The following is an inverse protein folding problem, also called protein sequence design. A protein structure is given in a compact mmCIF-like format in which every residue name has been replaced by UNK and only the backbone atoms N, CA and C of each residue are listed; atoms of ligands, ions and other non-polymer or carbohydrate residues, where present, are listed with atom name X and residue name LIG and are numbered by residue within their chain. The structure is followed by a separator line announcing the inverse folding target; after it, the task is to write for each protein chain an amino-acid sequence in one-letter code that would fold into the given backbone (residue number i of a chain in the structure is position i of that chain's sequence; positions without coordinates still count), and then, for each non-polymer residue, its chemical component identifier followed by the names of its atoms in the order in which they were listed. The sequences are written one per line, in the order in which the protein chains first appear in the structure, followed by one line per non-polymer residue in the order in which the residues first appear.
data_IF_508645572958
#
_entry.id   IF_508645572958
#
_cell.length_a   1.000
_cell.length_b   1.000
_cell.length_c   1.000
_cell.angle_alpha   90.00
_cell.angle_beta   90.00
_cell.angle_gamma   90.00
#
_symmetry.space_group_name_H-M   'P 1'
#
loop_
_entity.id
_entity.type
_entity.pdbx_description
1 polymer ?
#
# COMPACT_ATOMS: atom_id res chain seq x y z
N UNK A 1 7.40 5.31 -11.90
CA UNK A 1 6.11 5.31 -12.78
C UNK A 1 5.18 6.21 -11.94
N UNK A 2 5.12 6.80 -10.90
CA UNK A 2 4.02 7.75 -10.16
C UNK A 2 4.62 8.71 -10.41
N UNK A 3 6.25 9.09 -10.41
CA UNK A 3 6.61 10.39 -10.75
C UNK A 3 6.16 10.46 -12.27
N UNK A 4 6.07 9.90 -12.88
CA UNK A 4 5.74 10.28 -14.72
C UNK A 4 4.20 10.28 -14.89
N UNK A 5 3.95 9.91 -13.92
CA UNK A 5 2.22 10.60 -13.84
C UNK A 5 1.77 11.38 -13.24
N UNK A 6 2.68 12.14 -12.72
CA UNK A 6 2.49 13.60 -11.76
C UNK A 6 1.92 13.31 -10.35
N UNK A 7 1.38 11.83 -10.38
CA UNK A 7 0.51 11.70 -8.67
C UNK A 7 1.87 12.02 -7.31
N UNK A 8 2.77 11.95 -8.21
CA UNK A 8 3.90 12.78 -6.65
C UNK A 8 4.08 14.19 -6.59
N UNK A 9 3.45 14.89 -7.99
CA UNK A 9 3.95 16.23 -7.72
C UNK A 9 3.11 16.53 -7.14
N UNK A 10 1.36 16.14 -7.09
CA UNK A 10 0.65 16.72 -6.34
C UNK A 10 0.48 16.59 -5.16
N UNK A 11 1.33 15.71 -4.58
CA UNK A 11 1.43 15.63 -2.71
C UNK A 11 3.00 16.55 -2.84
N UNK A 12 3.80 16.47 -3.22
CA UNK A 12 4.95 17.53 -3.53
C UNK A 12 4.69 19.14 -3.56
N UNK A 13 3.62 19.48 -4.46
CA UNK A 13 3.27 20.60 -4.24
C UNK A 13 2.38 21.38 -3.10
N UNK A 14 2.20 20.19 -2.76
CA UNK A 14 1.12 20.80 -1.09
C UNK A 14 1.89 20.45 -0.02
N UNK A 15 3.13 19.70 0.37
CA UNK A 15 4.22 19.70 0.94
C UNK A 15 5.42 21.82 0.66
N UNK A 16 5.15 21.59 -0.64
CA UNK A 16 6.02 23.25 -1.20
C UNK A 16 5.33 24.54 -0.74
N UNK A 17 4.12 24.41 -0.91
CA UNK A 17 3.20 25.35 -0.71
C UNK A 17 3.43 25.37 1.53
N UNK A 18 3.70 24.34 2.20
CA UNK A 18 3.86 24.70 3.56
C UNK A 18 5.15 24.57 3.87
N UNK A 19 6.00 24.70 2.78
CA UNK A 19 7.44 24.73 3.39
C UNK A 19 8.58 23.70 4.04
N UNK A 20 7.46 22.49 3.84
CA UNK A 20 8.21 21.50 4.35
C UNK A 20 9.02 20.61 3.19
N UNK A 21 10.43 20.19 3.72
CA UNK A 21 11.48 19.62 3.08
C UNK A 21 11.14 18.39 2.91
N UNK A 22 11.52 17.80 1.63
CA UNK A 22 11.05 16.43 1.59
C UNK A 22 12.23 16.06 0.39
N UNK A 23 12.52 14.40 0.61
CA UNK A 23 13.45 13.55 -0.68
C UNK A 23 12.58 12.67 -0.68
N UNK A 24 12.40 12.39 -2.53
CA UNK A 24 11.73 11.66 -3.06
C UNK A 24 12.80 10.15 -3.28
N UNK A 25 12.12 8.97 -3.04
CA UNK A 25 12.48 7.24 -3.34
C UNK A 25 12.05 6.95 -4.26
N UNK A 26 12.28 6.79 -5.87
CA UNK A 26 11.21 6.69 -6.58
C UNK A 26 11.51 5.00 -7.42
N UNK A 27 12.72 4.20 -6.35
CA UNK A 27 13.22 3.16 -7.08
C UNK A 27 12.79 1.99 -7.09
N UNK A 28 11.28 2.43 -6.36
CA UNK A 28 10.50 1.01 -6.54
C UNK A 28 9.60 0.47 -7.48
N UNK A 29 10.43 -0.06 -8.36
CA UNK A 29 10.04 -0.27 -9.97
C UNK A 29 9.61 -1.40 -10.19
N UNK A 30 9.32 -2.40 -9.04
CA UNK A 30 8.74 -3.89 -9.15
C UNK A 30 8.39 -4.65 -7.60
N UNK A 31 8.03 -5.90 -7.40
CA UNK A 31 7.88 -6.28 -6.50
C UNK A 31 8.86 -5.47 -5.31
N UNK A 32 8.61 -5.50 -4.01
CA UNK A 32 9.22 -4.96 -3.46
C UNK A 32 10.74 -5.82 -2.76
N UNK A 33 11.89 -5.68 -3.01
CA UNK A 33 12.91 -6.19 -2.14
C UNK A 33 13.69 -5.82 -1.20
N UNK A 34 14.29 -6.70 -0.10
CA UNK A 34 15.21 -6.19 1.03
C UNK A 34 16.30 -5.37 0.18
N UNK A 35 17.03 -4.80 -0.61
CA UNK A 35 17.41 -3.79 -1.18
C UNK A 35 17.43 -2.52 -1.77
N UNK A 36 15.84 -2.96 -1.94
CA UNK A 36 14.75 -1.86 -1.95
C UNK A 36 14.45 -1.04 -0.68
N UNK A 37 14.72 -1.92 0.15
CA UNK A 37 14.50 -1.10 1.54
C UNK A 37 15.53 -1.11 1.87
N UNK A 38 16.61 -1.09 1.86
CA UNK A 38 18.22 -0.48 2.35
C UNK A 38 17.91 0.58 1.83
N UNK A 39 18.00 0.58 0.26
CA UNK A 39 18.39 1.96 -0.18
C UNK A 39 17.50 3.14 -0.20
N UNK A 40 16.06 2.80 0.35
CA UNK A 40 15.13 4.07 1.14
C UNK A 40 15.66 4.06 2.57
N UNK A 41 16.00 3.05 3.35
CA UNK A 41 16.40 3.28 4.65
C UNK A 41 17.73 4.23 4.69
N UNK A 42 18.71 4.23 3.31
CA UNK A 42 19.63 5.07 3.71
C UNK A 42 19.38 6.91 3.17
N UNK A 43 18.32 6.98 2.29
CA UNK A 43 17.78 8.21 1.89
C UNK A 43 16.81 8.34 3.36
N UNK A 44 16.20 7.52 3.95
CA UNK A 44 15.88 8.26 5.80
C UNK A 44 16.65 8.67 6.34
N UNK A 45 17.90 7.98 6.32
CA UNK A 45 19.09 8.18 7.48
C UNK A 45 19.53 9.91 6.93
N UNK A 46 19.90 9.82 5.51
CA UNK A 46 20.84 10.51 4.95
C UNK A 46 20.87 11.84 5.49
N UNK A 47 18.76 12.01 4.94
CA UNK A 47 18.27 13.23 4.88
C UNK A 47 17.39 13.52 5.91
N UNK A 48 17.96 12.97 7.08
CA UNK A 48 17.37 12.85 8.27
C UNK A 48 15.77 13.09 8.58
N UNK A 49 15.08 12.32 8.05
CA UNK A 49 13.66 12.14 7.59
C UNK A 49 12.58 11.98 9.08
N UNK A 50 11.84 12.20 9.66
CA UNK A 50 11.08 11.97 10.62
C UNK A 50 9.73 11.65 10.04
N UNK A 51 8.95 11.31 9.19
CA UNK A 51 8.22 10.83 8.77
C UNK A 51 8.49 9.90 7.16
N UNK A 52 7.36 8.83 6.44
CA UNK A 52 7.81 8.61 5.14
C UNK A 52 5.63 8.70 4.74
N UNK A 53 6.13 8.86 3.23
CA UNK A 53 4.81 8.65 2.45
C UNK A 53 5.17 7.67 1.69
N UNK A 54 3.92 6.67 1.79
CA UNK A 54 4.14 5.89 0.24
C UNK A 54 2.67 5.81 -0.61
N UNK A 55 3.07 6.95 -1.83
CA UNK A 55 3.09 6.86 -3.34
C UNK A 55 2.93 5.92 -4.21
N UNK A 56 1.78 5.16 -4.28
CA UNK A 56 1.86 4.05 -4.76
C UNK A 56 0.34 2.87 -5.13
N UNK A 57 0.58 1.71 -5.92
CA UNK A 57 0.08 0.48 -5.70
C UNK A 57 0.66 -0.41 -4.40
N UNK A 58 0.61 -1.49 -4.40
CA UNK A 58 1.28 -2.31 -3.05
C UNK A 58 2.70 -2.28 -2.45
N UNK A 59 3.47 -2.41 -3.72
CA UNK A 59 5.35 -1.87 -3.72
C UNK A 59 5.64 -0.92 -2.73
N UNK A 60 5.31 0.66 -3.80
CA UNK A 60 5.57 0.68 -2.91
C UNK A 60 5.26 1.28 -1.25
N UNK A 61 4.10 1.36 -0.84
CA UNK A 61 3.52 1.16 0.28
C UNK A 61 3.96 0.12 1.47
N UNK A 62 4.33 -1.13 0.78
CA UNK A 62 4.98 -2.18 1.25
C UNK A 62 6.36 -2.01 1.75
N UNK A 63 7.26 -1.16 0.17
CA UNK A 63 8.69 -0.71 0.80
C UNK A 63 8.61 0.28 2.09
N UNK A 64 7.54 1.25 2.05
CA UNK A 64 7.99 2.39 2.62
C UNK A 64 7.56 1.82 4.37
N UNK A 65 6.34 0.53 4.87
CA UNK A 65 6.73 0.12 5.32
C UNK A 65 7.72 -0.41 6.37
N UNK A 66 8.56 -1.23 5.45
CA UNK A 66 10.01 -2.33 5.33
C UNK A 66 10.68 -1.14 6.00
N UNK A 67 11.07 0.03 5.11
CA UNK A 67 11.84 0.88 5.86
C UNK A 67 11.99 1.90 7.20
N UNK A 68 10.64 2.13 7.37
CA UNK A 68 9.68 2.68 8.75
C UNK A 68 10.13 1.37 9.79
N UNK A 69 10.08 -0.08 9.91
CA UNK A 69 10.83 -0.80 10.78
C UNK A 69 11.81 -1.22 10.73
N UNK A 70 13.11 -1.12 9.81
CA UNK A 70 14.26 -1.16 10.15
C UNK A 70 14.97 0.32 10.54
N UNK A 71 14.29 1.48 10.21
CA UNK A 71 14.06 2.73 10.37
C UNK A 71 14.10 2.83 12.05
N UNK A 72 13.51 2.07 12.91
CA UNK A 72 13.00 2.80 14.28
C UNK A 72 13.93 0.96 14.52
N UNK A 73 14.19 0.14 14.33
CA UNK A 73 15.08 -1.00 15.22
C UNK A 73 16.48 -1.45 14.74
N UNK A 74 16.66 -2.17 14.84
CA UNK A 74 18.32 -2.99 14.40
C UNK A 74 18.15 -3.90 13.70
N UNK A 75 19.19 -3.75 13.07
CA UNK A 75 19.60 -4.95 11.79
C UNK A 75 18.95 -4.74 10.30
N UNK A 76 18.60 -6.19 9.37
CA UNK A 76 18.38 -5.66 8.34
C UNK A 76 16.25 -6.41 8.22
N UNK A 77 15.75 -5.71 7.57
CA UNK A 77 14.67 -6.29 6.76
C UNK A 77 14.23 -8.09 7.34
N UNK A 78 15.44 -8.26 6.56
CA UNK A 78 15.35 -10.38 6.49
C UNK A 78 15.14 -10.86 8.62
N UNK A 79 15.57 -9.83 9.17
CA UNK A 79 15.94 -10.45 10.93
C UNK A 79 14.16 -10.08 11.62
N UNK A 80 13.34 -9.87 10.64
CA UNK A 80 11.62 -9.57 11.23
C UNK A 80 10.89 -10.53 10.80
N UNK A 81 11.60 -11.20 9.98
CA UNK A 81 11.25 -12.87 9.29
C UNK A 81 10.40 -13.48 10.46
N UNK A 82 9.29 -14.01 10.26
CA UNK A 82 8.96 -14.97 11.71
C UNK A 82 8.77 -14.10 12.83
N UNK A 83 8.88 -13.02 13.00
CA UNK A 83 8.78 -12.56 14.00
C UNK A 83 7.57 -11.38 14.15
N UNK A 84 6.44 -10.84 15.19
CA UNK A 84 5.62 -9.89 15.11
C UNK A 84 6.12 -8.82 15.63
N UNK A 85 6.02 -7.68 14.74
CA UNK A 85 6.84 -6.64 14.45
C UNK A 85 5.96 -5.41 15.27
N UNK A 86 6.09 -5.05 17.28
CA UNK A 86 6.14 -4.02 17.81
C UNK A 86 7.00 -3.11 17.64
N UNK A 87 7.86 -2.79 16.81
CA UNK A 87 8.86 -1.82 17.15
C UNK A 87 8.04 0.19 16.78
N UNK A 88 8.27 0.66 17.32
CA UNK A 88 7.15 2.14 17.36
C UNK A 88 8.25 2.64 16.08
N UNK A 89 7.89 2.83 14.72
CA UNK A 89 8.07 3.17 13.34
C UNK A 89 8.11 5.00 13.72
N UNK A 90 8.85 5.44 12.67
CA UNK A 90 8.41 6.95 12.36
C UNK A 90 6.46 6.76 11.74
N UNK A 91 6.19 7.91 11.66
CA UNK A 91 4.63 8.32 11.21
C UNK A 91 4.83 7.96 9.58
N UNK A 92 4.14 7.03 9.39
CA UNK A 92 3.03 6.74 8.10
C UNK A 92 2.22 7.09 7.59
N UNK A 93 2.22 7.73 6.33
CA UNK A 93 1.23 8.04 5.95
C UNK A 93 1.07 7.44 3.93
N UNK A 94 0.35 6.70 3.95
CA UNK A 94 0.11 5.77 2.51
C UNK A 94 -1.18 6.31 1.59
N UNK A 95 -0.86 6.64 0.35
CA UNK A 95 -1.92 6.86 -0.71
C UNK A 95 -1.46 6.35 -2.01
N UNK A 96 -2.38 5.08 -1.82
CA UNK A 96 -2.77 3.97 -2.72
C UNK A 96 -2.97 4.52 -4.07
N UNK A 97 -2.37 4.20 -4.98
CA UNK A 97 -2.61 4.06 -6.51
C UNK A 97 -3.12 3.41 -7.33
N UNK A 98 -3.88 2.37 -6.86
CA UNK A 98 -4.30 1.33 -7.30
C UNK A 98 -5.73 0.63 -5.73
N UNK A 99 -6.62 0.09 -6.77
CA UNK A 99 -7.67 -0.38 -5.65
C UNK A 99 -7.77 -1.53 -5.66
N UNK A 100 -7.38 -2.58 -4.53
CA UNK A 100 -6.82 -3.96 -4.70
C UNK A 100 -5.83 -4.30 -3.45
N UNK A 101 -4.78 -4.22 -3.66
CA UNK A 101 -4.18 -4.44 -2.14
C UNK A 101 -4.36 -4.19 -0.67
N UNK A 102 -4.78 -3.41 -0.72
CA UNK A 102 -5.40 -3.13 0.73
C UNK A 102 -3.75 -2.67 1.68
N UNK A 103 -2.69 -2.29 0.99
CA UNK A 103 -1.31 -2.64 2.14
C UNK A 103 -1.92 -0.77 3.08
N UNK A 104 -2.41 0.22 2.69
CA UNK A 104 -2.96 1.57 3.04
C UNK A 104 -3.54 1.04 4.34
N UNK A 105 -4.57 -0.31 4.81
CA UNK A 105 -5.01 -0.06 5.92
C UNK A 105 -4.59 -1.82 6.82
N UNK A 106 -3.51 -2.44 6.06
CA UNK A 106 -3.08 -3.60 6.69
C UNK A 106 -1.74 -3.87 7.51
N UNK A 107 -1.45 -4.73 8.71
CA UNK A 107 -0.74 -4.63 9.53
C UNK A 107 0.36 -5.74 8.71
N UNK A 108 0.28 -5.77 7.59
CA UNK A 108 1.11 -7.18 6.76
C UNK A 108 2.08 -5.98 5.63
N UNK A 109 2.87 -6.60 5.49
CA UNK A 109 4.40 -5.99 4.43
C UNK A 109 4.65 -7.14 3.61
N UNK A 110 4.91 -7.63 2.31
CA UNK A 110 5.66 -8.45 1.44
C UNK A 110 6.41 -7.98 0.95
N UNK A 111 7.89 -8.76 1.37
CA UNK A 111 9.48 -8.08 1.05
C UNK A 111 10.00 -9.25 0.50
N UNK A 112 10.58 -9.40 -0.66
CA UNK A 112 11.55 -10.08 -1.22
C UNK A 112 13.05 -10.42 -0.84
N UNK A 113 13.11 -11.34 -0.10
CA UNK A 113 14.78 -11.88 0.31
C UNK A 113 15.89 -12.06 -0.94
N UNK A 114 16.23 -11.16 -1.47
CA UNK A 114 17.02 -11.38 -2.89
C UNK A 114 18.08 -12.78 -3.06
N UNK A 115 18.55 -12.48 -1.26
CA UNK A 115 19.44 -14.12 -1.83
C UNK A 115 19.06 -15.62 -1.20
N UNK A 116 17.95 -15.30 -0.76
CA UNK A 116 17.12 -16.68 -0.82
C UNK A 116 15.96 -16.77 -1.92
N UNK A 117 15.86 -16.26 -2.27
CA UNK A 117 14.26 -16.26 -3.62
C UNK A 117 13.13 -16.27 -2.95
N UNK A 118 12.93 -15.68 -1.50
CA UNK A 118 11.47 -15.80 -0.78
C UNK A 118 10.86 -14.80 -0.77
N UNK A 119 9.54 -14.94 -0.63
CA UNK A 119 8.76 -13.87 -0.35
C UNK A 119 8.49 -13.69 1.39
N UNK A 120 8.92 -12.82 2.01
CA UNK A 120 9.03 -12.72 3.37
C UNK A 120 7.56 -12.01 3.84
N UNK A 121 6.61 -12.44 4.80
CA UNK A 121 5.16 -11.90 4.87
C UNK A 121 5.78 -11.65 6.21
N UNK A 122 5.97 -10.34 6.60
CA UNK A 122 5.80 -9.04 7.77
C UNK A 122 5.10 -8.87 8.23
N UNK A 123 4.51 -9.28 9.65
CA UNK A 123 3.31 -8.58 10.12
C UNK A 123 3.40 -8.24 11.90
N UNK A 124 2.70 -6.99 12.08
CA UNK A 124 2.57 -6.49 13.20
C UNK A 124 1.59 -4.90 13.25
N UNK A 125 1.61 -4.73 14.27
CA UNK A 125 1.31 -3.07 14.60
C UNK A 125 2.41 -1.87 14.06
N UNK A 126 3.52 -2.48 13.88
CA UNK A 126 4.65 -1.32 13.51
C UNK A 126 4.41 -1.52 11.80
N UNK A 127 3.83 -2.42 11.46
CA UNK A 127 3.60 -2.17 9.94
C UNK A 127 2.59 -1.42 9.37
N UNK A 128 1.59 -1.13 10.43
CA UNK A 128 0.54 -0.30 10.08
C UNK A 128 0.70 1.55 9.54
N UNK A 129 0.00 1.68 8.56
CA UNK A 129 0.58 3.06 8.71
C UNK A 129 -0.54 3.51 9.57
N UNK A 130 -0.34 4.94 10.02
CA UNK A 130 -0.61 6.08 10.97
C UNK A 130 -1.92 6.76 10.03
N UNK A 131 -1.51 7.37 9.13
CA UNK A 131 -2.97 7.67 7.79
C UNK A 131 -3.15 7.15 6.68
N UNK A 132 -4.05 6.31 6.35
CA UNK A 132 -4.28 6.25 4.65
C UNK A 132 -5.23 7.24 3.74
N UNK A 133 -4.82 7.84 2.98
CA UNK A 133 -5.67 8.34 1.75
C UNK A 133 -5.68 7.71 0.65
N UNK A 134 -7.52 7.71 0.75
CA UNK A 134 -7.92 6.88 -0.34
C UNK A 134 -9.32 7.97 -1.14
N UNK A 135 -7.86 8.84 -2.19
CA UNK A 135 -8.60 9.58 -3.35
C UNK A 135 -8.16 9.21 -4.74
N UNK A 136 -9.44 9.23 -4.79
CA UNK A 136 -9.81 8.29 -6.31
C UNK A 136 -8.92 9.33 -7.26
N UNK A 137 -8.66 10.66 -7.62
CA UNK A 137 -7.93 11.44 -8.12
C UNK A 137 -6.80 10.79 -8.27
N UNK A 138 -6.03 10.01 -7.37
CA UNK A 138 -4.61 8.95 -7.64
C UNK A 138 -4.69 7.64 -8.57
N UNK A 139 -6.09 7.34 -8.23
CA UNK A 139 -6.36 5.63 -8.92
C UNK A 139 -6.76 6.17 -10.45
N UNK A 140 -7.11 7.38 -11.16
CA UNK A 140 -7.92 7.44 -12.08
C UNK A 140 -6.98 7.61 -13.31
N UNK A 141 -5.56 7.54 -13.07
CA UNK A 141 -4.58 7.13 -14.20
C UNK A 141 -4.17 5.91 -14.25
N UNK A 142 -4.83 5.42 -13.18
CA UNK A 142 -4.50 3.68 -13.99
C UNK A 142 -4.42 3.20 -15.02
N UNK A 143 -4.04 2.53 -15.76
CA UNK A 143 -4.11 1.65 -17.07
C UNK A 143 -5.37 0.56 -16.53
N UNK A 144 -6.39 0.31 -17.78
CA UNK A 144 -7.25 -0.57 -17.69
C UNK A 144 -6.44 -2.23 -17.13
N UNK A 145 -5.84 -2.38 -17.47
CA UNK A 145 -4.94 -3.53 -17.34
C UNK A 145 -5.35 -4.01 -15.78
N UNK A 146 -4.28 -2.83 -15.00
CA UNK A 146 -4.06 -2.45 -13.53
C UNK A 146 -5.37 -2.36 -12.88
N UNK A 147 -6.54 -1.80 -13.56
CA UNK A 147 -7.97 -1.38 -12.90
C UNK A 147 -8.24 -3.11 -12.82
N UNK A 148 -8.52 -3.88 -13.85
CA UNK A 148 -8.63 -5.00 -14.21
C UNK A 148 -8.41 -6.32 -12.92
N UNK A 149 -7.01 -5.98 -12.94
CA UNK A 149 -6.03 -7.03 -12.33
C UNK A 149 -6.04 -6.70 -10.65
N UNK A 150 -6.19 -5.37 -10.50
CA UNK A 150 -6.23 -5.05 -9.08
C UNK A 150 -8.02 -5.58 -8.20
N UNK A 151 -9.01 -4.93 -8.90
CA UNK A 151 -9.72 -5.05 -8.89
C UNK A 151 -10.61 -6.66 -8.67
N UNK A 152 -10.00 -7.18 -9.67
CA UNK A 152 -10.11 -8.72 -9.31
C UNK A 152 -9.35 -9.60 -8.02
N UNK A 153 -8.17 -8.95 -7.82
CA UNK A 153 -7.30 -9.29 -6.81
C UNK A 153 -8.42 -8.71 -5.17
N UNK A 154 -8.81 -7.53 -5.27
CA UNK A 154 -9.83 -6.93 -4.02
C UNK A 154 -11.22 -7.93 -3.87
N UNK A 155 -11.56 -8.60 -5.38
CA UNK A 155 -12.87 -9.52 -5.13
C UNK A 155 -12.01 -10.95 -4.54
N UNK A 156 -11.15 -11.28 -4.85
CA UNK A 156 -10.55 -12.35 -3.92
C UNK A 156 -10.05 -12.43 -2.78
N UNK A 157 -9.75 -11.03 -2.56
CA UNK A 157 -9.09 -10.70 -0.68
C UNK A 157 -10.74 -11.11 -0.04
N UNK A 158 -11.70 -10.00 -0.51
CA UNK A 158 -12.74 -10.24 -0.15
C UNK A 158 -13.47 -11.38 0.13
N UNK A 159 -13.32 -12.29 -1.03
CA UNK A 159 -13.96 -13.46 -1.40
C UNK A 159 -13.01 -14.92 0.13
N UNK A 160 -11.79 -14.65 0.21
CA UNK A 160 -10.88 -15.46 1.04
C UNK A 160 -11.08 -15.40 2.55
N UNK A 161 -11.66 -13.55 2.79
CA UNK A 161 -11.94 -13.18 4.03
C UNK A 161 -13.67 -14.09 4.19
N UNK A 162 -14.55 -13.40 3.61
CA UNK A 162 -15.62 -14.22 3.45
C UNK A 162 -15.56 -16.05 3.82
N UNK A 163 -14.64 -16.87 3.37
CA UNK A 163 -14.67 -18.16 3.21
C UNK A 163 -13.63 -18.70 4.14
N UNK A 164 -12.59 -17.59 5.47
CA UNK A 164 -11.62 -18.26 5.90
C UNK A 164 -12.62 -18.93 7.07
N UNK A 165 -11.75 -19.69 7.98
CA UNK A 165 -11.89 -19.89 9.08
C UNK A 165 -11.85 -19.02 10.57
N UNK A 166 -11.28 -18.01 10.02
CA UNK A 166 -11.28 -17.10 11.23
C UNK A 166 -12.19 -16.20 11.16
N UNK A 167 -12.67 -16.28 10.42
CA UNK A 167 -14.23 -15.13 9.54
C UNK A 167 -14.90 -14.67 11.16
N UNK A 168 -15.42 -13.56 10.80
CA UNK A 168 -15.94 -12.88 12.13
C UNK A 168 -17.46 -12.21 11.44
N UNK A 169 -18.35 -12.37 12.08
CA UNK A 169 -20.02 -11.52 11.63
C UNK A 169 -19.62 -9.99 11.29
N UNK A 170 -18.54 -9.00 11.92
CA UNK A 170 -18.40 -8.03 11.67
C UNK A 170 -17.41 -7.97 9.98
N UNK A 171 -16.43 -8.89 9.59
CA UNK A 171 -15.68 -9.19 8.65
C UNK A 171 -16.14 -9.85 7.45
N UNK A 172 -17.14 -10.55 7.30
CA UNK A 172 -18.74 -11.20 6.84
C UNK A 172 -19.12 -10.01 6.23
N UNK A 173 -19.15 -9.01 6.88
CA UNK A 173 -20.57 -7.93 6.12
C UNK A 173 -20.12 -7.15 5.23
N UNK A 174 -18.57 -6.56 5.81
CA UNK A 174 -17.62 -5.78 5.03
C UNK A 174 -17.18 -6.96 3.53
N UNK A 175 -16.99 -7.92 4.33
CA UNK A 175 -16.61 -9.13 2.69
C UNK A 175 -17.76 -8.84 1.43
N UNK A 176 -19.00 -9.20 2.35
CA UNK A 176 -19.89 -9.39 1.31
C UNK A 176 -20.33 -7.95 0.40
N UNK A 177 -20.23 -6.68 1.43
CA UNK A 177 -20.76 -5.48 0.61
C UNK A 177 -19.36 -5.20 0.17
N UNK A 178 -18.36 -5.62 -0.01
CA UNK A 178 -16.71 -5.44 -1.13
C UNK A 178 -17.68 -6.06 -2.28
N UNK A 179 -17.39 -7.57 -2.41
CA UNK A 179 -18.24 -8.29 -3.14
C UNK A 179 -19.11 -7.73 -4.16
N UNK A 180 -20.03 -7.46 -3.79
CA UNK A 180 -21.44 -6.62 -4.06
C UNK A 180 -21.10 -5.13 -4.80
N UNK A 181 -20.16 -4.72 -4.35
CA UNK A 181 -19.65 -3.59 -5.28
C UNK A 181 -18.78 -3.54 -6.16
N UNK A 182 -18.13 -4.74 -6.11
CA UNK A 182 -16.63 -4.98 -6.89
C UNK A 182 -17.03 -5.47 -8.54
N UNK A 183 -18.56 -6.44 -7.98
CA UNK A 183 -19.64 -6.82 -9.02
C UNK A 183 -20.10 -5.58 -9.77
N UNK A 184 -20.67 -4.46 -9.09
CA UNK A 184 -21.36 -3.43 -9.38
C UNK A 184 -20.40 -2.39 -9.97
N UNK A 185 -19.17 -2.11 -9.84
CA UNK A 185 -18.46 -0.87 -10.50
C UNK A 185 -17.06 -0.91 -11.09
N UNK A 186 -16.68 -2.57 -10.71
CA UNK A 186 -15.35 -2.80 -11.89
C UNK A 186 -15.18 -2.66 -13.20
N UNK A 187 -16.83 -3.09 -13.80
CA UNK A 187 -17.09 -3.30 -15.04
C UNK A 187 -17.18 -1.53 -15.54
N UNK A 188 -17.97 -0.55 -14.64
CA UNK A 188 -17.91 0.47 -15.12
C UNK A 188 -16.72 1.37 -14.92
N UNK A 189 -15.72 0.79 -13.90
CA UNK A 189 -14.33 1.77 -14.24
C UNK A 189 -13.72 1.16 -15.38
N UNK A 190 -13.42 -0.04 -15.63
CA UNK A 190 -12.95 -0.57 -16.55
C UNK A 190 -13.42 0.12 -18.24
N UNK A 191 -14.50 0.01 -18.26
CA UNK A 191 -15.00 0.76 -19.68
C UNK A 191 -15.38 2.56 -19.43
N UNK A 192 -15.43 3.15 -18.07
CA UNK A 192 -15.79 4.37 -17.92
C UNK A 192 -14.44 5.36 -17.13
N UNK A 193 -13.37 5.05 -17.43
CA UNK A 193 -11.89 5.09 -16.14
C UNK A 193 -12.44 6.69 -15.60
N UNK A 194 -12.82 7.31 -16.10
CA UNK A 194 -12.91 9.07 -15.87
C UNK A 194 -14.48 9.09 -15.02
N UNK A 195 -15.08 7.62 -14.71
CA UNK A 195 -16.36 7.85 -13.50
C UNK A 195 -15.94 7.52 -12.10
N UNK A 196 -15.51 9.44 -11.60
CA UNK A 196 -15.35 9.04 -10.40
C UNK A 196 -15.93 8.07 -9.10
N UNK A 197 -17.36 8.51 -9.28
CA UNK A 197 -18.21 7.20 -8.55
C UNK A 197 -17.71 6.03 -8.33
N UNK A 198 -17.58 5.49 -9.64
CA UNK A 198 -17.38 3.82 -10.33
C UNK A 198 -15.87 3.73 -9.41
N UNK A 199 -14.52 4.35 -9.25
CA UNK A 199 -13.96 4.37 -9.15
C UNK A 199 -13.98 4.62 -7.22
N UNK A 200 -14.58 5.33 -7.19
CA UNK A 200 -14.63 5.86 -5.52
C UNK A 200 -15.15 4.54 -4.59
N UNK A 201 -16.01 3.78 -5.40
CA UNK A 201 -16.64 2.83 -5.02
C UNK A 201 -15.58 1.54 -4.67
N UNK A 202 -15.05 1.05 -6.01
CA UNK A 202 -14.19 0.38 -5.95
C UNK A 202 -12.98 0.09 -5.06
N UNK A 203 -12.35 1.45 -4.94
CA UNK A 203 -11.35 1.51 -3.77
C UNK A 203 -11.77 1.88 -2.23
N UNK A 204 -13.07 1.79 -2.11
CA UNK A 204 -13.80 1.37 -0.59
C UNK A 204 -14.24 0.02 -0.25
N UNK A 205 -13.51 -0.97 -1.36
CA UNK A 205 -13.39 -2.02 -1.00
C UNK A 205 -12.74 -2.14 0.00
N UNK A 206 -12.36 -1.89 1.13
CA UNK A 206 -11.62 -1.86 1.67
C UNK A 206 -10.77 -3.76 2.56
N UNK A 207 -9.53 -3.16 3.17
CA UNK A 207 -8.99 -4.50 3.07
C UNK A 207 -9.42 -5.37 4.06
N UNK A 208 -9.84 -6.71 3.75
CA UNK A 208 -10.73 -7.68 4.27
C UNK A 208 -9.59 -9.05 4.63
N UNK A 209 -8.09 -8.38 4.52
CA UNK A 209 -7.31 -9.42 5.35
C UNK A 209 -7.10 -9.22 7.23
N UNK A 210 -7.64 -9.76 7.50
CA UNK A 210 -7.91 -9.39 9.18
C UNK A 210 -7.06 -11.30 9.20
#
# INVERSE_FOLDING_TARGET
MMVKLGNVKLVTDILDQNGQQYSVYSDVTGEPTDKMVDAGLQIYKNEECDFLIGIGGGSPIDTMKAVAVVAAGDGSIDDYMGKRIRVRTPRMVAIPTTSGTGSEATQFTIITNTEKDIKMLLAGSGVMPDLAIDDPTFTMTAPKSVTAATGLDALCHASEAYTSRKRQLLTDEFALSAIKKIFEYLPICYNEPSNVKAVSYTHLTLPTKL
#
